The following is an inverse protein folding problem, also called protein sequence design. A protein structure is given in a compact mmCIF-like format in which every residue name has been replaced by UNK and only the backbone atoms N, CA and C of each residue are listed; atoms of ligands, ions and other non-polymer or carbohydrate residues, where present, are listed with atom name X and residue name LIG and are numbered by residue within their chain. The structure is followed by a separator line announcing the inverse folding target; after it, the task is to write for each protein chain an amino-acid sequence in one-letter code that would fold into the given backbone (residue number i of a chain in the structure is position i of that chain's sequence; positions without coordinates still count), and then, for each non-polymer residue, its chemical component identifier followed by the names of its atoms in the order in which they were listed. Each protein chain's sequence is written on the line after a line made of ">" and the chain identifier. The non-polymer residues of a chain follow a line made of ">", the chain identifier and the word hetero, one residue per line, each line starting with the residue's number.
data_IF_079782455072
#
_entry.id   IF_079782455072
#
_cell.length_a   1.000
_cell.length_b   1.000
_cell.length_c   1.000
_cell.angle_alpha   90.00
_cell.angle_beta   90.00
_cell.angle_gamma   90.00
#
_symmetry.space_group_name_H-M   'P 1'
#
loop_
_entity.id
_entity.type
_entity.pdbx_description
1 polymer ?
#
# COMPACT_ATOMS: atom_id res chain seq x y z
N UNK A 1 -23.53 -8.54 47.21
CA UNK A 1 -23.11 -9.07 45.98
C UNK A 1 -23.39 -8.24 44.91
N UNK A 2 -22.75 -7.47 44.34
CA UNK A 2 -22.63 -6.95 43.38
C UNK A 2 -21.67 -7.19 42.24
N UNK A 3 -22.48 -7.99 41.27
CA UNK A 3 -21.62 -8.46 40.13
C UNK A 3 -21.44 -7.09 39.01
N UNK A 4 -19.99 -6.75 38.62
CA UNK A 4 -19.73 -5.68 37.79
C UNK A 4 -19.71 -7.26 36.48
N UNK A 5 -20.84 -6.40 35.60
CA UNK A 5 -20.27 -7.55 34.45
C UNK A 5 -20.06 -6.23 33.55
N UNK A 6 -18.15 -7.17 33.17
CA UNK A 6 -17.42 -6.66 32.53
C UNK A 6 -18.23 -6.42 30.94
N UNK A 7 -19.03 -5.56 30.51
CA UNK A 7 -18.77 -5.62 29.09
C UNK A 7 -17.49 -5.65 28.20
N UNK A 8 -16.65 -6.69 27.95
CA UNK A 8 -15.67 -6.63 26.60
C UNK A 8 -16.67 -6.34 25.86
N UNK A 9 -15.74 -4.79 25.38
CA UNK A 9 -16.06 -4.00 24.06
C UNK A 9 -15.54 -5.33 23.17
N UNK A 10 -16.21 -6.45 22.37
CA UNK A 10 -15.97 -7.16 21.32
C UNK A 10 -15.35 -5.97 19.87
N UNK A 11 -14.12 -5.97 20.12
CA UNK A 11 -13.73 -5.35 18.66
C UNK A 11 -14.26 -6.00 17.38
N UNK A 12 -15.00 -5.25 16.39
CA UNK A 12 -15.39 -5.73 15.20
C UNK A 12 -14.28 -6.92 14.97
N UNK A 13 -15.21 -7.86 14.46
CA UNK A 13 -14.47 -9.33 14.10
C UNK A 13 -13.63 -8.91 12.82
N UNK A 14 -12.33 -9.34 12.20
CA UNK A 14 -11.99 -8.67 11.17
C UNK A 14 -12.24 -9.28 10.34
N UNK A 15 -12.04 -8.31 8.99
CA UNK A 15 -12.91 -8.89 7.43
C UNK A 15 -12.22 -10.20 7.26
N UNK A 16 -10.34 -9.75 7.08
CA UNK A 16 -9.49 -10.39 6.69
C UNK A 16 -8.46 -10.99 7.44
N UNK A 17 -8.01 -12.21 8.01
CA UNK A 17 -6.78 -12.58 9.10
C UNK A 17 -6.21 -13.47 8.16
N UNK A 18 -4.37 -13.39 8.42
CA UNK A 18 -3.77 -13.91 7.58
C UNK A 18 -2.62 -14.25 9.21
N UNK A 19 -2.12 -15.67 8.80
CA UNK A 19 -0.97 -15.99 10.01
C UNK A 19 -0.65 -16.66 9.20
N UNK A 20 0.98 -16.58 9.80
CA UNK A 20 2.19 -17.09 9.38
C UNK A 20 1.86 -17.37 7.64
N UNK A 21 1.49 -16.52 6.97
CA UNK A 21 1.15 -16.80 5.41
C UNK A 21 2.28 -16.64 4.80
N UNK A 22 2.96 -17.98 4.28
CA UNK A 22 3.59 -18.69 3.18
C UNK A 22 3.07 -18.83 1.43
N UNK A 23 4.06 -18.09 0.68
CA UNK A 23 3.66 -18.28 -0.80
C UNK A 23 4.91 -18.69 -1.47
N UNK A 24 5.43 -19.88 -2.11
CA UNK A 24 6.62 -20.48 -2.47
C UNK A 24 6.06 -21.14 -4.01
N UNK A 25 6.83 -20.54 -5.51
CA UNK A 25 6.80 -21.11 -6.70
C UNK A 25 7.83 -22.24 -7.16
N UNK A 26 7.23 -22.74 -7.76
CA UNK A 26 8.36 -23.48 -8.07
C UNK A 26 8.79 -24.85 -7.07
N UNK A 27 9.95 -25.37 -7.33
CA UNK A 27 10.28 -26.70 -6.36
C UNK A 27 11.48 -27.07 -6.11
N UNK A 28 12.29 -27.20 -5.77
CA UNK A 28 13.84 -27.51 -4.97
C UNK A 28 14.60 -26.55 -5.46
N UNK A 29 15.61 -27.02 -6.09
CA UNK A 29 16.86 -26.11 -5.92
C UNK A 29 16.23 -24.32 -6.83
N UNK A 30 14.81 -24.51 -7.63
CA UNK A 30 14.25 -23.48 -8.33
C UNK A 30 13.45 -22.97 -7.37
N UNK A 31 12.87 -23.05 -6.13
CA UNK A 31 11.91 -22.64 -5.21
C UNK A 31 11.94 -21.14 -4.66
N UNK A 32 11.36 -20.15 -5.04
CA UNK A 32 11.07 -18.78 -4.88
C UNK A 32 10.08 -18.87 -4.08
N UNK A 33 10.72 -18.32 -2.57
CA UNK A 33 9.43 -17.89 -1.77
C UNK A 33 9.00 -16.47 -1.40
N UNK A 34 7.91 -16.26 -2.43
CA UNK A 34 7.52 -14.56 -2.75
C UNK A 34 6.86 -14.18 -1.54
N UNK A 35 6.24 -14.90 -0.59
CA UNK A 35 5.18 -14.49 0.75
C UNK A 35 5.91 -15.00 2.15
N UNK A 36 6.62 -14.68 2.89
CA UNK A 36 7.80 -15.62 3.59
C UNK A 36 6.80 -15.04 5.50
N UNK A 37 5.92 -15.89 5.88
CA UNK A 37 4.88 -15.36 7.16
C UNK A 37 4.49 -14.18 6.98
N UNK A 38 3.25 -13.82 5.98
CA UNK A 38 2.93 -12.90 6.73
C UNK A 38 1.85 -12.91 7.27
N UNK A 39 1.61 -12.04 8.11
CA UNK A 39 0.48 -11.61 9.39
C UNK A 39 -0.20 -10.49 9.30
N UNK A 40 -1.27 -10.85 9.52
CA UNK A 40 -2.18 -9.24 8.91
C UNK A 40 -3.66 -9.63 9.31
N UNK A 41 -4.32 -8.43 9.88
CA UNK A 41 -6.00 -8.43 10.52
C UNK A 41 -5.97 -7.14 10.13
N UNK A 42 -7.83 -7.09 9.13
CA UNK A 42 -8.39 -5.96 8.37
C UNK A 42 -9.61 -5.61 9.29
N UNK A 43 -9.69 -4.63 9.33
CA UNK A 43 -11.48 -4.44 10.01
C UNK A 43 -12.31 -4.00 9.04
N UNK A 44 -13.42 -4.59 9.20
CA UNK A 44 -14.37 -3.70 8.26
C UNK A 44 -14.65 -2.20 7.94
N UNK A 45 -14.42 -1.70 6.64
CA UNK A 45 -14.87 -0.54 6.32
C UNK A 45 -13.21 0.02 6.51
N UNK A 46 -12.02 -0.75 6.56
CA UNK A 46 -10.89 -0.43 6.36
C UNK A 46 -9.92 0.06 4.73
N UNK A 47 -9.18 0.74 4.94
CA UNK A 47 -8.33 0.74 3.64
C UNK A 47 -6.94 0.02 3.84
N UNK A 48 -6.47 -0.64 3.55
CA UNK A 48 -5.45 -1.39 4.09
C UNK A 48 -4.71 -1.52 2.68
N UNK A 49 -3.54 -1.14 2.97
CA UNK A 49 -2.16 -0.31 1.60
C UNK A 49 -1.04 -1.92 2.07
N UNK A 50 -0.83 -2.55 0.67
CA UNK A 50 0.40 -3.27 0.71
C UNK A 50 1.43 -2.52 0.14
N UNK A 51 2.29 -1.55 0.83
CA UNK A 51 3.11 -0.54 -0.56
C UNK A 51 4.62 -1.60 -0.39
N UNK A 52 5.64 -1.32 -1.68
CA UNK A 52 6.79 -2.12 -1.75
C UNK A 52 7.21 -2.14 -2.92
N UNK A 53 8.73 -2.52 -3.43
CA UNK A 53 8.91 -2.43 -4.42
C UNK A 53 8.37 -4.06 -5.60
N UNK A 54 8.62 -3.34 -6.49
CA UNK A 54 8.43 -4.70 -7.68
C UNK A 54 9.15 -6.09 -6.99
N UNK A 55 8.54 -7.26 -7.07
CA UNK A 55 9.22 -8.33 -6.74
C UNK A 55 9.31 -8.20 -4.78
N UNK A 56 8.54 -7.40 -4.44
CA UNK A 56 8.36 -7.32 -2.43
C UNK A 56 7.13 -8.53 -2.84
N UNK A 57 6.25 -8.89 -3.16
CA UNK A 57 5.39 -10.24 -2.72
C UNK A 57 4.27 -9.73 -2.69
N UNK A 58 3.96 -8.54 -3.01
CA UNK A 58 2.52 -7.76 -3.08
C UNK A 58 1.54 -8.53 -3.83
N UNK A 59 1.41 -8.54 -4.94
CA UNK A 59 0.74 -9.59 -6.15
C UNK A 59 0.38 -11.05 -5.57
N UNK A 60 1.66 -11.76 -5.04
CA UNK A 60 1.43 -12.81 -4.72
C UNK A 60 0.69 -12.85 -2.96
N UNK A 61 0.40 -12.12 -2.48
CA UNK A 61 -0.27 -11.94 -0.83
C UNK A 61 -1.46 -11.70 -1.46
N UNK A 62 -2.14 -10.46 -2.41
CA UNK A 62 -3.27 -10.39 -3.10
C UNK A 62 -4.08 -11.68 -3.48
N UNK A 63 -3.24 -12.30 -4.10
CA UNK A 63 -3.44 -14.07 -4.55
C UNK A 63 -4.09 -14.79 -3.69
N UNK A 64 -3.19 -15.13 -2.89
CA UNK A 64 -3.64 -16.24 -1.60
C UNK A 64 -4.87 -15.23 -0.88
N UNK A 65 -5.12 -14.16 -0.46
CA UNK A 65 -5.94 -13.24 0.23
C UNK A 65 -7.37 -13.46 -0.19
N UNK A 66 -7.46 -13.33 -2.30
CA UNK A 66 -8.06 -13.15 -3.20
C UNK A 66 -9.03 -14.70 -3.15
N UNK A 67 -8.28 -15.79 -2.26
CA UNK A 67 -8.36 -17.00 -2.73
C UNK A 67 -8.37 -17.72 -4.52
N UNK A 68 -7.20 -16.75 -5.54
CA UNK A 68 -7.29 -17.29 -6.60
C UNK A 68 -5.67 -18.46 -6.61
N UNK A 69 -4.82 -18.03 -5.26
CA UNK A 69 -4.00 -19.35 -4.75
C UNK A 69 -4.38 -19.69 -3.27
N UNK A 70 -3.95 -21.23 -3.56
CA UNK A 70 -3.06 -21.67 -2.14
C UNK A 70 -2.63 -21.22 -1.50
N UNK A 71 -2.17 -20.84 -0.14
CA UNK A 71 -0.98 -20.55 0.63
C UNK A 71 -0.02 -22.14 1.00
N UNK A 72 0.84 -22.14 0.55
CA UNK A 72 2.26 -23.10 0.81
C UNK A 72 2.25 -23.23 2.06
N UNK A 73 1.62 -22.56 3.01
CA UNK A 73 1.66 -22.83 4.37
C UNK A 73 1.17 -21.72 5.25
N UNK A 74 0.80 -21.72 6.16
CA UNK A 74 0.16 -20.92 7.24
C UNK A 74 -1.28 -20.44 6.84
N UNK A 75 -2.13 -19.75 7.25
CA UNK A 75 -3.58 -19.69 7.35
C UNK A 75 -4.03 -18.71 6.25
N UNK A 76 -5.26 -18.25 5.95
CA UNK A 76 -5.60 -16.67 5.80
C UNK A 76 -7.88 -17.50 5.80
N UNK A 77 -7.79 -16.15 6.41
CA UNK A 77 -9.49 -15.99 6.38
C UNK A 77 -10.05 -14.85 5.50
N UNK A 78 -11.32 -14.79 5.03
CA UNK A 78 -12.35 -13.87 4.49
C UNK A 78 -13.61 -14.07 4.68
N UNK A 79 -13.90 -12.83 5.76
CA UNK A 79 -15.12 -13.41 6.49
C UNK A 79 -15.16 -14.76 7.19
N UNK A 80 -14.11 -14.79 7.93
CA UNK A 80 -14.10 -15.85 9.14
C UNK A 80 -14.05 -17.49 8.26
N UNK A 81 -13.82 -17.33 6.78
CA UNK A 81 -13.93 -18.44 5.94
C UNK A 81 -12.99 -19.07 5.27
N UNK A 82 -12.56 -20.05 4.71
CA UNK A 82 -10.96 -20.41 3.71
C UNK A 82 -11.57 -19.24 2.29
N UNK A 83 -10.56 -18.74 1.89
CA UNK A 83 -11.30 -18.24 0.48
C UNK A 83 -11.11 -18.93 -0.76
N UNK A 84 -10.37 -20.41 -0.42
CA UNK A 84 -10.06 -21.01 -1.61
C UNK A 84 -11.06 -22.29 -1.83
N UNK A 85 -11.80 -22.74 -0.03
CA UNK A 85 -12.43 -23.91 0.18
C UNK A 85 -14.04 -23.51 0.27
N UNK A 86 -13.52 -22.05 0.67
CA UNK A 86 -15.48 -21.74 0.77
C UNK A 86 -15.53 -20.39 -0.61
N UNK A 87 -15.30 -20.53 -1.42
CA UNK A 87 -14.82 -19.98 -2.46
C UNK A 87 -16.54 -19.56 -3.20
N UNK A 88 -17.29 -20.37 -2.94
CA UNK A 88 -18.69 -20.04 -3.41
C UNK A 88 -19.53 -19.31 -2.19
N UNK A 89 -19.16 -19.12 -1.33
CA UNK A 89 -19.80 -18.29 0.03
C UNK A 89 -19.25 -16.62 -0.27
N UNK A 90 -17.28 -17.04 -0.66
CA UNK A 90 -16.84 -15.71 -0.38
C UNK A 90 -16.77 -14.58 -1.45
N UNK A 91 -16.47 -14.97 -2.37
CA UNK A 91 -16.39 -14.78 -3.89
C UNK A 91 -17.83 -13.62 -4.00
N UNK A 92 -19.00 -14.29 -3.97
CA UNK A 92 -19.98 -13.03 -4.09
C UNK A 92 -20.17 -11.63 -3.01
N UNK A 93 -19.37 -12.10 -2.08
CA UNK A 93 -19.15 -10.49 -1.88
C UNK A 93 -17.78 -9.73 -1.64
N UNK A 94 -16.91 -10.12 -2.74
CA UNK A 94 -15.71 -9.41 -2.93
C UNK A 94 -15.85 -9.19 -4.42
N UNK A 95 -14.92 -7.52 -4.94
CA UNK A 95 -14.60 -7.21 -5.77
C UNK A 95 -13.14 -7.45 -6.14
N UNK A 96 -12.97 -8.04 -7.47
CA UNK A 96 -11.64 -7.85 -7.31
C UNK A 96 -11.05 -6.96 -8.84
N UNK A 97 -9.64 -6.13 -8.69
CA UNK A 97 -9.63 -5.46 -10.09
C UNK A 97 -8.15 -5.14 -10.15
N UNK A 98 -7.79 -6.25 -11.18
CA UNK A 98 -6.50 -6.72 -11.61
C UNK A 98 -5.83 -5.59 -11.99
N UNK A 99 -3.98 -6.08 -11.75
CA UNK A 99 -3.38 -4.91 -12.60
C UNK A 99 -3.70 -4.65 -13.64
N UNK A 100 -3.81 -5.49 -14.71
CA UNK A 100 -4.39 -5.51 -16.00
C UNK A 100 -5.73 -6.05 -16.19
N UNK A 101 -6.76 -5.34 -16.73
CA UNK A 101 -7.96 -6.25 -16.53
C UNK A 101 -8.56 -7.07 -17.94
N UNK A 102 -7.93 -6.67 -19.39
CA UNK A 102 -7.87 -7.87 -20.07
C UNK A 102 -9.21 -7.58 -20.41
N UNK A 103 -9.91 -6.32 -20.41
CA UNK A 103 -11.60 -5.88 -21.07
C UNK A 103 -11.54 -6.24 -22.78
N UNK A 104 -13.03 -6.45 -23.30
CA UNK A 104 -13.01 -7.04 -24.37
C UNK A 104 -13.62 -5.47 -25.08
N UNK A 105 -12.31 -5.14 -26.07
CA UNK A 105 -12.17 -4.00 -26.77
C UNK A 105 -12.96 -3.82 -27.96
N UNK A 106 -13.93 -4.66 -27.97
CA UNK A 106 -15.25 -4.79 -28.89
C UNK A 106 -16.06 -4.44 -28.32
N UNK A 107 -16.49 -4.48 -27.19
CA UNK A 107 -18.13 -3.95 -26.80
C UNK A 107 -18.13 -2.95 -26.00
N UNK A 108 -19.31 -2.11 -26.30
CA UNK A 108 -19.42 -0.90 -25.26
C UNK A 108 -18.91 -1.66 -23.69
N UNK A 109 -18.66 0.16 -22.93
CA UNK A 109 -18.78 0.34 -21.24
C UNK A 109 -20.41 -0.81 -21.02
N UNK A 110 -21.40 -0.62 -21.27
CA UNK A 110 -22.42 -1.09 -20.84
C UNK A 110 -22.78 -2.95 -21.37
N UNK A 111 -22.03 -3.24 -22.14
CA UNK A 111 -22.06 -4.41 -22.34
C UNK A 111 -20.87 -5.40 -21.89
N UNK A 112 -19.88 -4.69 -21.76
CA UNK A 112 -19.13 -5.15 -20.81
C UNK A 112 -19.42 -5.57 -19.35
N UNK A 113 -20.56 -4.44 -18.69
CA UNK A 113 -20.86 -4.55 -17.60
C UNK A 113 -22.08 -5.36 -17.51
N UNK A 114 -23.04 -5.46 -18.65
CA UNK A 114 -23.96 -6.42 -18.69
C UNK A 114 -23.52 -7.98 -18.68
N UNK A 115 -22.34 -8.22 -19.24
CA UNK A 115 -21.33 -9.53 -19.16
C UNK A 115 -20.88 -9.66 -17.77
N UNK A 116 -20.19 -8.75 -17.20
CA UNK A 116 -19.68 -9.03 -15.66
C UNK A 116 -21.17 -9.48 -14.70
N UNK A 117 -22.14 -8.54 -15.20
CA UNK A 117 -23.43 -8.29 -14.19
C UNK A 117 -23.73 -10.11 -14.46
N UNK A 118 -23.70 -10.38 -15.24
CA UNK A 118 -24.68 -11.94 -15.87
C UNK A 118 -23.35 -12.76 -14.74
N UNK A 119 -22.31 -12.60 -14.24
CA UNK A 119 -21.37 -13.60 -13.57
C UNK A 119 -21.63 -13.77 -11.97
N UNK A 120 -22.70 -12.26 -11.28
CA UNK A 120 -22.66 -12.13 -9.85
C UNK A 120 -24.25 -12.35 -9.48
N UNK A 121 -24.13 -13.08 -8.37
CA UNK A 121 -25.05 -13.54 -7.51
C UNK A 121 -25.68 -12.47 -7.19
N UNK A 122 -25.76 -11.22 -6.71
CA UNK A 122 -26.79 -10.23 -6.37
C UNK A 122 -25.83 -9.22 -7.26
N UNK A 123 -26.12 -9.04 -8.54
CA UNK A 123 -25.72 -7.41 -9.32
C UNK A 123 -26.61 -6.43 -8.69
N UNK A 124 -25.86 -5.23 -9.17
CA UNK A 124 -25.85 -4.06 -8.47
C UNK A 124 -26.74 -3.12 -9.87
N UNK A 125 -27.20 -2.55 -10.17
CA UNK A 125 -27.63 -1.79 -10.91
C UNK A 125 -26.59 -0.82 -12.40
N UNK A 126 -26.76 -1.02 -13.39
CA UNK A 126 -25.16 -0.54 -13.97
C UNK A 126 -25.18 0.62 -14.58
N UNK A 127 -26.45 1.92 -14.30
CA UNK A 127 -26.60 3.30 -14.34
C UNK A 127 -25.85 3.59 -13.14
N UNK A 128 -26.14 2.98 -11.79
CA UNK A 128 -25.72 3.71 -10.70
C UNK A 128 -24.11 3.19 -10.33
N UNK A 129 -23.81 2.12 -11.20
CA UNK A 129 -22.20 2.14 -11.17
C UNK A 129 -21.36 2.77 -12.07
N UNK A 130 -22.21 2.89 -13.18
CA UNK A 130 -21.15 3.81 -14.18
C UNK A 130 -21.88 5.44 -13.88
N UNK A 131 -22.32 5.83 -12.79
CA UNK A 131 -22.36 6.80 -11.92
C UNK A 131 -21.36 6.95 -11.20
N UNK A 132 -21.11 5.96 -10.19
CA UNK A 132 -20.05 6.09 -8.96
C UNK A 132 -18.53 5.81 -9.83
N UNK A 133 -18.60 5.70 -10.91
CA UNK A 133 -16.99 5.46 -11.77
C UNK A 133 -17.46 6.97 -12.60
N UNK A 134 -18.26 7.88 -12.44
CA UNK A 134 -17.72 8.51 -13.91
C UNK A 134 -18.20 8.54 -15.40
N UNK A 135 -18.80 7.61 -15.74
CA UNK A 135 -18.71 6.57 -17.10
C UNK A 135 -20.10 6.44 -17.43
N UNK A 136 -21.05 7.37 -16.84
CA UNK A 136 -22.54 7.63 -17.34
C UNK A 136 -22.45 8.17 -18.75
N UNK A 137 -21.81 9.11 -19.31
CA UNK A 137 -21.69 9.38 -20.76
C UNK A 137 -21.07 8.39 -21.57
N UNK A 138 -20.43 7.54 -20.91
CA UNK A 138 -19.59 6.49 -22.16
C UNK A 138 -20.01 5.50 -22.34
N UNK A 139 -21.02 5.35 -21.53
CA UNK A 139 -22.28 3.61 -21.75
C UNK A 139 -21.66 3.39 -23.14
N UNK A 140 -22.30 3.84 -24.01
CA UNK A 140 -22.30 3.32 -25.70
C UNK A 140 -20.93 3.06 -26.58
N UNK A 141 -19.78 3.95 -25.48
CA UNK A 141 -18.82 4.14 -26.38
C UNK A 141 -18.12 2.51 -25.84
N UNK A 142 -17.21 1.88 -27.22
CA UNK A 142 -16.00 0.46 -27.35
C UNK A 142 -15.36 0.56 -26.30
N UNK A 143 -14.39 0.00 -25.31
CA UNK A 143 -13.60 -0.20 -24.50
C UNK A 143 -12.25 -0.30 -25.18
N UNK A 144 -12.22 -0.09 -26.38
CA UNK A 144 -11.07 -0.06 -27.14
C UNK A 144 -10.67 1.09 -27.39
N UNK A 145 -11.90 1.79 -27.47
CA UNK A 145 -11.98 3.63 -27.51
C UNK A 145 -11.35 4.80 -26.69
N UNK A 146 -11.38 3.76 -25.47
CA UNK A 146 -11.16 4.23 -23.84
C UNK A 146 -10.13 4.93 -23.73
N UNK A 147 -9.67 6.12 -23.10
CA UNK A 147 -8.77 6.73 -22.68
C UNK A 147 -7.89 5.36 -21.52
N UNK A 148 -6.81 5.18 -21.04
CA UNK A 148 -6.47 4.43 -20.18
C UNK A 148 -7.22 5.31 -18.76
N UNK A 149 -6.76 5.84 -18.49
CA UNK A 149 -7.84 5.89 -16.97
C UNK A 149 -9.31 5.68 -17.25
N UNK A 150 -10.39 6.09 -18.75
CA UNK A 150 -11.83 5.68 -18.38
C UNK A 150 -11.31 3.73 -18.73
N UNK A 151 -10.67 3.44 -19.26
CA UNK A 151 -10.49 2.17 -19.41
C UNK A 151 -10.04 1.29 -17.82
N UNK A 152 -9.78 2.21 -16.95
CA UNK A 152 -9.37 1.63 -15.82
C UNK A 152 -10.16 1.98 -14.84
N UNK A 153 -11.38 3.12 -15.08
CA UNK A 153 -12.59 3.05 -14.78
C UNK A 153 -13.41 1.69 -14.76
N UNK A 154 -13.39 1.56 -15.92
CA UNK A 154 -14.43 -0.04 -16.34
C UNK A 154 -13.89 -0.93 -15.88
N UNK A 155 -12.81 -0.74 -15.61
CA UNK A 155 -12.04 -2.26 -14.51
C UNK A 155 -12.74 -1.96 -13.14
N UNK A 156 -12.53 -1.25 -12.61
CA UNK A 156 -13.25 -0.52 -11.34
C UNK A 156 -14.85 -0.78 -10.92
N UNK A 157 -14.97 -0.49 -12.28
CA UNK A 157 -16.97 -0.74 -12.03
C UNK A 157 -16.99 -2.18 -12.12
N UNK A 158 -16.44 -3.07 -12.89
CA UNK A 158 -16.70 -4.61 -13.64
C UNK A 158 -16.58 -5.24 -11.90
N UNK A 159 -15.41 -4.67 -11.08
CA UNK A 159 -15.05 -5.17 -9.68
C UNK A 159 -16.34 -4.64 -8.66
N UNK A 160 -17.07 -3.56 -8.94
CA UNK A 160 -18.08 -2.78 -8.27
C UNK A 160 -19.68 -3.33 -8.62
N UNK A 161 -19.76 -3.94 -9.51
CA UNK A 161 -20.97 -4.48 -10.45
C UNK A 161 -21.50 -5.48 -9.35
N UNK A 162 -20.51 -6.52 -8.90
CA UNK A 162 -21.75 -7.18 -7.68
C UNK A 162 -21.51 -6.49 -6.18
N UNK A 163 -21.53 -5.47 -6.02
CA UNK A 163 -22.01 -5.09 -4.47
C UNK A 163 -21.02 -5.49 -3.48
N UNK A 164 -19.80 -5.67 -3.75
CA UNK A 164 -18.83 -5.72 -2.90
C UNK A 164 -18.73 -5.50 -0.96
N UNK A 165 -18.69 -6.21 -0.38
CA UNK A 165 -18.24 -5.58 0.97
C UNK A 165 -16.82 -5.79 1.34
N UNK A 166 -15.90 -6.10 0.34
CA UNK A 166 -14.51 -6.46 0.64
C UNK A 166 -13.94 -5.73 -0.96
N UNK A 167 -13.02 -4.77 -1.23
CA UNK A 167 -12.34 -4.92 -2.21
C UNK A 167 -11.20 -5.09 -2.63
N UNK A 168 -10.67 -5.77 -3.82
CA UNK A 168 -9.31 -5.65 -3.91
C UNK A 168 -9.00 -5.02 -5.44
N UNK A 169 -7.77 -4.28 -4.86
CA UNK A 169 -7.14 -3.37 -6.10
C UNK A 169 -5.69 -3.62 -6.12
N UNK A 170 -5.11 -3.79 -6.93
CA UNK A 170 -3.85 -4.57 -7.75
C UNK A 170 -3.32 -3.58 -8.14
N UNK A 171 -2.43 -2.33 -7.76
CA UNK A 171 -1.82 -1.03 -8.45
C UNK A 171 -3.21 -0.47 -9.31
N UNK A 172 -4.11 0.10 -8.60
CA UNK A 172 -5.41 0.76 -9.37
C UNK A 172 -5.02 1.82 -10.18
N UNK A 173 -3.84 2.80 -10.15
CA UNK A 173 -3.19 4.04 -10.63
C UNK A 173 -1.91 3.81 -11.55
N UNK A 174 -1.83 2.63 -11.47
CA UNK A 174 -0.35 2.82 -12.27
C UNK A 174 -0.47 3.25 -13.77
N UNK A 175 0.16 3.97 -14.62
CA UNK A 175 -0.15 4.11 -16.05
C UNK A 175 -1.12 5.44 -15.90
N UNK A 176 -1.54 5.91 -14.99
CA UNK A 176 -2.64 6.94 -15.14
C UNK A 176 -1.54 8.28 -15.21
N UNK A 177 -2.37 9.72 -16.09
CA UNK A 177 -1.81 10.82 -15.27
C UNK A 177 -2.10 11.22 -14.02
N UNK A 178 -1.39 12.08 -13.87
CA UNK A 178 -2.20 12.80 -12.11
C UNK A 178 -3.11 13.45 -12.16
N UNK A 179 -3.85 13.76 -13.02
CA UNK A 179 -5.23 14.02 -13.14
C UNK A 179 -6.34 12.69 -12.72
N UNK A 180 -6.25 12.05 -13.58
CA UNK A 180 -6.99 10.60 -13.66
C UNK A 180 -7.07 9.61 -12.47
N UNK A 181 -5.50 9.59 -12.00
CA UNK A 181 -4.55 9.63 -10.64
C UNK A 181 -5.99 10.00 -8.90
N UNK A 182 -6.17 11.65 -9.50
CA UNK A 182 -6.54 11.80 -8.58
C UNK A 182 -7.97 11.24 -8.50
N UNK A 183 -8.52 11.90 -9.83
CA UNK A 183 -9.98 11.13 -10.18
C UNK A 183 -10.19 9.92 -9.78
N UNK A 184 -9.46 9.18 -10.00
CA UNK A 184 -9.35 7.52 -8.97
C UNK A 184 -9.23 7.37 -7.67
N UNK A 185 -8.83 8.61 -6.43
CA UNK A 185 -8.22 8.36 -5.63
C UNK A 185 -10.01 9.09 -5.02
N UNK A 186 -10.16 10.43 -5.03
CA UNK A 186 -11.51 10.87 -4.85
C UNK A 186 -12.55 9.26 -5.07
N UNK A 187 -12.68 8.68 -6.08
CA UNK A 187 -13.74 7.70 -6.13
C UNK A 187 -13.47 6.58 -5.31
N UNK A 188 -12.15 6.08 -4.64
CA UNK A 188 -11.94 5.03 -3.62
C UNK A 188 -12.35 5.64 -2.14
N UNK A 189 -12.04 6.86 -2.25
CA UNK A 189 -12.43 7.91 -0.94
C UNK A 189 -14.05 8.00 -0.55
N UNK A 190 -14.72 7.86 -1.29
CA UNK A 190 -15.69 7.81 -1.47
C UNK A 190 -16.34 6.49 -1.31
N UNK A 191 -15.91 5.53 -1.77
CA UNK A 191 -16.52 4.08 -1.52
C UNK A 191 -15.92 3.75 -0.23
N UNK A 192 -14.95 4.28 0.31
CA UNK A 192 -14.46 4.00 1.88
C UNK A 192 -15.64 4.55 2.54
N UNK A 193 -15.71 5.72 2.31
CA UNK A 193 -16.96 6.41 3.21
C UNK A 193 -18.19 6.06 3.21
N UNK A 194 -18.70 4.83 2.34
CA UNK A 194 -19.83 4.23 1.96
C UNK A 194 -19.53 2.69 3.00
N UNK A 195 -18.59 2.35 3.68
CA UNK A 195 -17.98 1.65 4.57
C UNK A 195 -17.82 0.38 3.66
N UNK A 196 -17.16 0.35 2.35
CA UNK A 196 -16.44 -0.49 1.88
C UNK A 196 -15.44 -1.19 2.08
N UNK A 197 -14.69 -2.21 2.57
CA UNK A 197 -13.37 -2.65 2.96
C UNK A 197 -12.71 -2.83 1.99
N UNK A 198 -11.15 -2.39 1.97
CA UNK A 198 -10.40 -1.84 0.69
C UNK A 198 -8.76 -2.59 1.14
N UNK A 199 -8.44 -3.20 0.18
CA UNK A 199 -7.04 -3.89 0.18
C UNK A 199 -6.63 -3.28 -1.25
N UNK A 200 -5.19 -2.58 -1.52
CA UNK A 200 -4.79 -2.12 -1.97
C UNK A 200 -3.13 -1.95 -2.06
N UNK A 201 -2.56 -2.92 -3.73
CA UNK A 201 -0.91 -2.51 -3.82
C UNK A 201 -1.10 -1.61 -4.28
N UNK A 202 0.39 -1.01 -3.78
CA UNK A 202 0.80 0.35 -4.56
C UNK A 202 2.37 0.16 -4.81
N UNK A 203 3.08 0.71 -5.07
CA UNK A 203 4.54 1.54 -5.32
C UNK A 203 4.61 3.37 -5.06
N UNK A 204 3.29 3.41 -5.35
CA UNK A 204 3.47 4.65 -5.27
C UNK A 204 2.71 5.39 -3.70
N UNK A 205 3.87 6.32 -2.97
CA UNK A 205 3.62 7.00 -1.62
C UNK A 205 2.37 7.61 -1.66
N UNK A 206 2.28 8.26 -1.91
CA UNK A 206 1.32 9.39 -2.10
C UNK A 206 -0.18 8.31 -2.40
N UNK A 207 -0.12 7.86 -2.99
CA UNK A 207 -1.36 6.70 -3.14
C UNK A 207 -1.78 6.50 -1.69
N UNK A 208 -0.72 5.77 -0.72
CA UNK A 208 -0.89 4.66 0.16
C UNK A 208 -1.08 6.25 1.45
N UNK A 209 -0.42 6.94 1.90
CA UNK A 209 -0.82 8.37 1.99
C UNK A 209 -1.92 8.72 2.29
N UNK A 210 -2.94 9.16 0.84
CA UNK A 210 -4.05 9.33 0.52
C UNK A 210 -5.12 8.40 0.77
N UNK A 211 -5.14 7.17 0.67
CA UNK A 211 -5.91 6.02 0.94
C UNK A 211 -6.24 5.60 2.01
N UNK A 212 -4.63 5.54 2.71
CA UNK A 212 -4.91 3.92 3.46
C UNK A 212 -5.08 4.30 4.76
N UNK A 213 -5.72 3.21 5.72
CA UNK A 213 -5.74 3.37 7.24
C UNK A 213 -4.63 3.11 7.61
N UNK A 214 -3.97 2.08 7.40
CA UNK A 214 -3.05 1.59 7.75
C UNK A 214 -2.33 0.51 6.96
N UNK A 215 -0.56 0.59 7.00
CA UNK A 215 -0.15 0.48 5.33
C UNK A 215 1.12 -0.64 6.24
N UNK A 216 1.18 -1.70 5.59
CA UNK A 216 2.20 -2.31 5.47
C UNK A 216 2.98 -2.10 4.50
N UNK A 217 4.26 -2.07 5.07
CA UNK A 217 5.31 -1.73 3.53
C UNK A 217 6.18 -3.08 3.46
N UNK A 218 6.02 -4.01 2.73
CA UNK A 218 6.61 -5.30 2.05
C UNK A 218 8.07 -4.88 1.34
N UNK A 219 8.81 -6.07 2.17
CA UNK A 219 10.44 -5.99 1.39
C UNK A 219 10.54 -7.50 1.08
N UNK A 220 11.23 -8.26 0.40
CA UNK A 220 11.62 -9.24 0.01
C UNK A 220 10.85 -10.40 0.50
N UNK A 221 9.31 -10.23 0.62
CA UNK A 221 8.26 -11.41 0.58
C UNK A 221 7.52 -11.06 2.40
N UNK A 222 8.69 -10.02 2.94
CA UNK A 222 8.08 -9.95 4.85
C UNK A 222 7.36 -8.79 4.92
N UNK A 223 6.62 -8.34 5.87
CA UNK A 223 6.13 -7.11 6.46
C UNK A 223 7.55 -6.52 7.24
N UNK A 224 8.07 -5.51 6.60
CA UNK A 224 9.27 -4.39 7.56
C UNK A 224 8.56 -3.71 8.36
N UNK A 225 7.83 -2.99 8.11
CA UNK A 225 6.81 -2.30 8.74
C UNK A 225 5.88 -2.37 8.52
N UNK A 226 5.05 -2.06 9.69
CA UNK A 226 3.37 -1.92 9.72
C UNK A 226 2.74 -0.96 10.27
N UNK A 227 1.51 0.03 10.12
CA UNK A 227 1.06 0.65 10.84
C UNK A 227 0.00 1.98 10.16
N UNK A 228 -0.57 2.82 11.21
CA UNK A 228 -0.65 4.15 10.44
C UNK A 228 -0.28 4.87 9.85
N UNK A 229 -0.09 5.80 8.88
CA UNK A 229 0.87 6.63 8.56
C UNK A 229 1.72 7.48 9.56
N UNK A 230 0.69 8.05 10.83
CA UNK A 230 1.21 8.45 11.51
C UNK A 230 2.34 7.73 12.75
N UNK A 231 2.02 6.23 12.86
CA UNK A 231 2.79 5.70 13.60
C UNK A 231 4.26 5.45 12.53
N UNK A 232 4.11 4.97 11.29
CA UNK A 232 5.31 4.68 10.84
C UNK A 232 6.37 6.10 10.86
N UNK A 233 5.34 7.12 10.32
CA UNK A 233 6.33 8.38 10.40
C UNK A 233 7.01 8.92 12.05
N UNK A 234 6.13 8.47 13.25
CA UNK A 234 6.98 8.87 14.27
C UNK A 234 7.98 7.89 14.85
N UNK A 235 7.92 6.98 14.29
CA UNK A 235 9.42 5.79 15.03
C UNK A 235 10.35 5.85 14.13
N UNK A 236 10.46 6.99 12.92
CA UNK A 236 11.89 7.08 12.16
C UNK A 236 12.56 9.04 12.90
N UNK A 237 13.23 8.53 12.17
CA UNK A 237 14.04 10.18 12.55
C UNK A 237 13.62 11.46 11.28
N UNK A 238 13.41 12.41 11.73
CA UNK A 238 13.92 13.94 10.73
C UNK A 238 14.99 13.89 10.57
N UNK A 239 15.53 14.14 9.44
CA UNK A 239 17.05 14.74 8.22
C UNK A 239 17.14 15.94 8.58
N UNK A 240 18.84 16.56 8.58
CA UNK A 240 19.00 17.89 8.58
C UNK A 240 20.16 17.57 7.88
N UNK A 241 20.18 18.14 6.46
CA UNK A 241 21.57 17.37 5.57
C UNK A 241 22.14 19.17 5.08
N UNK A 242 23.38 19.22 4.88
CA UNK A 242 24.02 20.73 4.60
C UNK A 242 25.42 20.18 3.70
N UNK A 243 25.99 21.11 2.97
CA UNK A 243 27.69 20.38 2.94
C UNK A 243 28.28 21.20 3.98
N UNK A 244 29.44 20.79 4.77
CA UNK A 244 30.47 20.96 5.48
C UNK A 244 30.82 21.74 5.74
N UNK A 245 30.88 22.81 6.42
CA UNK A 245 31.22 24.36 6.11
C UNK A 245 32.94 24.45 6.48
N UNK A 246 33.66 23.50 6.63
CA UNK A 246 35.23 23.48 6.75
C UNK A 246 35.26 23.53 8.26
N UNK A 247 34.54 24.02 9.11
CA UNK A 247 34.88 24.15 10.75
C UNK A 247 34.52 23.03 11.43
N UNK A 248 34.37 22.74 12.76
CA UNK A 248 34.25 22.26 13.96
C UNK A 248 32.79 22.20 13.82
N UNK A 249 31.71 21.48 14.09
CA UNK A 249 30.50 21.13 14.13
C UNK A 249 30.01 21.32 15.21
N UNK A 250 28.84 21.53 15.85
CA UNK A 250 28.79 21.45 17.22
C UNK A 250 28.27 20.07 17.91
N UNK A 251 28.73 19.90 19.17
CA UNK A 251 28.42 18.39 19.32
C UNK A 251 26.81 18.29 18.97
N UNK A 252 26.49 17.86 17.69
CA UNK A 252 25.33 17.67 17.67
C UNK A 252 25.48 15.78 17.16
N UNK A 253 24.39 14.81 18.38
CA UNK A 253 24.65 13.63 18.36
C UNK A 253 23.79 12.98 17.11
N UNK A 254 24.51 12.21 16.48
CA UNK A 254 24.48 11.32 15.34
C UNK A 254 24.46 12.21 13.96
N UNK A 255 25.57 13.04 13.89
CA UNK A 255 25.60 13.45 12.72
C UNK A 255 26.93 12.56 11.97
N UNK A 256 26.45 12.05 11.04
CA UNK A 256 27.29 11.23 9.61
C UNK A 256 27.68 12.64 8.32
N UNK A 257 29.07 12.38 7.88
CA UNK A 257 29.63 12.73 6.76
C UNK A 257 30.06 11.91 5.93
N UNK A 258 29.34 12.10 4.56
CA UNK A 258 30.11 11.52 3.61
C UNK A 258 31.16 11.72 2.70
N UNK A 259 31.85 10.89 1.94
CA UNK A 259 32.73 11.42 1.28
C UNK A 259 32.52 12.37 0.18
N UNK A 260 31.85 13.10 -0.09
CA UNK A 260 31.21 14.42 -0.58
C UNK A 260 30.95 15.36 0.34
N UNK A 261 31.99 15.43 1.63
CA UNK A 261 31.66 16.26 2.51
C UNK A 261 30.24 16.58 2.95
N UNK A 262 29.37 16.44 2.74
CA UNK A 262 28.15 16.34 2.99
C UNK A 262 27.89 15.82 4.39
N UNK A 263 27.37 16.54 5.44
CA UNK A 263 26.79 16.05 6.66
C UNK A 263 25.42 15.87 6.69
N UNK A 264 25.04 14.98 7.39
CA UNK A 264 23.85 14.52 7.56
C UNK A 264 23.39 14.03 9.27
N UNK A 265 22.36 14.81 9.81
CA UNK A 265 21.80 14.60 11.25
C UNK A 265 20.38 13.98 11.24
N UNK A 266 20.55 12.82 11.66
CA UNK A 266 18.91 12.20 12.28
C UNK A 266 18.16 12.68 13.31
N UNK A 267 17.29 12.83 13.25
CA UNK A 267 16.84 13.33 14.36
C UNK A 267 15.42 13.39 15.17
N UNK A 268 15.41 13.02 16.22
CA UNK A 268 13.75 12.90 16.78
C UNK A 268 13.10 14.79 17.46
N UNK A 269 13.98 15.38 16.93
CA UNK A 269 13.46 16.92 17.73
C UNK A 269 13.94 17.56 16.97
N UNK A 270 13.71 17.86 15.40
CA UNK A 270 14.02 18.73 14.67
C UNK A 270 14.21 20.26 14.61
N UNK A 271 13.00 20.83 15.37
CA UNK A 271 12.90 21.94 15.53
C UNK A 271 13.82 22.59 16.42
N UNK A 272 14.17 21.87 17.54
CA UNK A 272 15.47 22.06 18.49
C UNK A 272 17.16 22.12 17.80
N UNK A 273 17.35 20.73 16.70
CA UNK A 273 18.69 20.59 16.16
C UNK A 273 18.68 22.00 15.05
N UNK A 274 17.95 22.19 14.64
CA UNK A 274 18.16 22.86 13.21
C UNK A 274 17.96 24.55 13.67
N UNK A 275 17.71 24.72 15.27
CA UNK A 275 17.51 26.15 15.91
C UNK A 275 19.44 25.98 16.55
N UNK A 276 19.51 24.91 17.10
CA UNK A 276 21.08 25.15 17.58
C UNK A 276 21.97 25.38 16.44
N UNK A 277 21.85 24.58 15.47
CA UNK A 277 22.74 24.82 14.11
C UNK A 277 22.78 25.92 13.15
N UNK A 278 21.62 26.90 13.16
CA UNK A 278 21.26 27.78 12.94
C UNK A 278 21.79 28.90 13.22
N UNK A 279 21.83 28.73 14.67
CA UNK A 279 22.60 29.97 15.90
C UNK A 279 23.92 29.52 15.84
N UNK A 280 24.74 28.21 16.05
CA UNK A 280 25.45 27.98 15.66
C UNK A 280 26.29 28.82 14.10
N UNK A 281 25.87 28.70 13.23
CA UNK A 281 26.05 29.34 11.80
C UNK A 281 26.06 30.75 12.10
N UNK A 282 24.91 31.02 12.53
CA UNK A 282 25.35 32.61 13.02
C UNK A 282 26.10 33.24 13.60
N UNK A 283 26.53 32.61 14.60
CA UNK A 283 27.74 32.76 15.96
C UNK A 283 29.10 32.60 14.99
N UNK A 284 28.76 31.60 14.39
CA UNK A 284 30.68 31.46 13.43
C UNK A 284 30.67 32.40 11.75
N UNK A 285 29.70 32.93 11.96
CA UNK A 285 29.15 33.86 10.31
C UNK A 285 29.75 32.60 9.24
N UNK A 286 29.55 31.73 9.18
CA UNK A 286 29.34 30.26 8.30
C UNK A 286 28.05 30.40 7.48
N UNK A 287 27.92 30.27 6.44
CA UNK A 287 26.55 29.69 5.27
C UNK A 287 26.36 28.53 5.05
N UNK A 288 25.37 27.61 5.33
CA UNK A 288 25.16 26.37 5.32
C UNK A 288 24.67 26.42 4.46
N UNK A 289 25.90 25.63 3.36
CA UNK A 289 25.58 25.38 1.61
C UNK A 289 24.52 24.62 1.46
N UNK A 290 23.49 24.33 0.77
CA UNK A 290 22.65 23.17 0.20
C UNK A 290 21.60 23.10 1.64
N UNK A 291 21.46 23.57 2.71
CA UNK A 291 20.92 23.11 3.96
C UNK A 291 19.25 22.72 3.53
N UNK A 292 19.34 21.65 3.88
CA UNK A 292 17.90 21.05 3.88
C UNK A 292 17.23 20.44 5.31
N UNK A 293 15.74 20.52 5.78
CA UNK A 293 15.62 20.35 6.89
C UNK A 293 14.60 19.30 6.69
N UNK A 294 14.31 17.80 6.61
CA UNK A 294 13.26 17.34 6.12
C UNK A 294 12.58 16.71 7.37
N UNK A 295 10.97 16.97 7.67
CA UNK A 295 10.34 15.80 8.42
C UNK A 295 10.49 14.42 8.27
N UNK A 296 9.95 13.31 8.91
CA UNK A 296 10.37 11.79 8.41
C UNK A 296 9.27 11.73 7.70
N UNK A 297 8.67 11.05 6.68
CA UNK A 297 7.69 11.00 6.15
C UNK A 297 7.81 9.69 5.68
N UNK A 298 6.43 9.17 4.82
CA UNK A 298 6.12 7.88 4.16
C UNK A 298 7.64 7.46 3.37
N UNK A 299 8.03 8.18 2.56
CA UNK A 299 9.18 8.01 2.00
C UNK A 299 10.46 7.67 2.41
N UNK A 300 10.72 8.69 3.67
CA UNK A 300 12.08 8.52 4.39
C UNK A 300 11.91 7.39 4.75
N UNK A 301 10.73 6.47 5.89
CA UNK A 301 10.75 5.18 6.03
C UNK A 301 10.76 4.20 4.97
N UNK A 302 10.21 4.50 3.97
CA UNK A 302 10.34 2.79 2.86
C UNK A 302 12.04 3.42 2.09
N UNK A 303 12.65 4.24 2.41
CA UNK A 303 14.15 4.68 1.67
C UNK A 303 14.95 3.85 3.10
N UNK A 304 14.89 3.79 3.84
CA UNK A 304 15.70 3.46 5.55
C UNK A 304 15.03 1.93 5.23
N UNK A 305 14.28 0.97 4.89
CA UNK A 305 13.66 -0.21 4.43
C UNK A 305 14.56 -0.82 3.70
N UNK A 306 14.55 0.12 2.40
CA UNK A 306 15.31 -0.34 0.94
C UNK A 306 16.62 -0.44 1.16
N UNK A 307 17.37 0.54 1.85
CA UNK A 307 18.83 0.49 2.09
C UNK A 307 19.48 -0.36 3.18
N UNK A 308 19.09 -0.55 3.71
CA UNK A 308 19.08 -1.72 4.80
C UNK A 308 19.77 -2.81 4.06
N UNK A 309 19.41 -3.19 3.03
CA UNK A 309 19.93 -4.25 2.13
C UNK A 309 21.47 -3.76 2.06
N UNK A 310 21.51 -2.91 1.37
CA UNK A 310 22.88 -2.12 0.25
C UNK A 310 24.04 -2.37 1.81
N UNK A 311 24.16 -2.19 2.89
CA UNK A 311 24.62 -2.62 3.87
C UNK A 311 24.81 -4.28 4.30
N UNK A 312 23.67 -4.82 4.44
CA UNK A 312 23.65 -6.59 4.64
C UNK A 312 24.53 -6.97 3.42
N UNK A 313 23.97 -7.04 1.99
CA UNK A 313 25.41 -7.85 1.04
C UNK A 313 26.68 -7.11 1.02
N UNK A 314 26.73 -6.19 1.62
CA UNK A 314 28.51 -5.70 1.23
C UNK A 314 29.38 -6.47 2.58
N UNK A 315 28.10 -6.63 3.98
CA UNK A 315 29.06 -7.66 5.14
C UNK A 315 28.99 -9.27 4.81
N UNK A 316 28.27 -9.54 4.49
CA UNK A 316 28.05 -10.89 3.89
C UNK A 316 29.55 -11.42 1.79
N UNK A 317 29.51 -10.51 1.48
CA UNK A 317 30.45 -10.33 0.07
C UNK A 317 32.03 -10.24 1.16
N UNK A 318 32.09 -9.25 2.24
CA UNK A 318 33.22 -9.76 2.78
C UNK A 318 33.73 -10.93 3.54
N UNK A 319 32.87 -11.17 4.28
CA UNK A 319 33.03 -12.87 5.29
C UNK A 319 33.16 -14.04 4.08
N UNK A 320 32.40 -13.93 2.73
CA UNK A 320 32.69 -14.89 2.04
C UNK A 320 34.29 -15.24 1.08
N UNK A 321 35.08 -14.23 1.50
CA UNK A 321 36.77 -14.09 0.82
C UNK A 321 37.71 -14.54 1.52
#
# INVERSE_FOLDING_TARGET
>A
MHSTDTTTHDAPEAVITAHELRRTYGSGDSAYEAVRGLNLSIAPGEVYGLLGTNGAGKTSSLDVLEGLAAPTSGSVSVFGLDPVADRVTVRPRMGIMLQSGGLPAELTVNETLEMWRGTCSNPGDIGTVLAQVNLSERADVRVGSLSGGESRRVDLACALIGQPQLLFLDEPTTGLDPENRRATWQLLAALKESGVTMVLTTHYLDEAEALCDRISIMHRGEVAAEGTLRELVERHPATIAFDHPGLPLPELRDATIDAQARVRIETFHLQQHLGELLTWAHQHQVALGGLKASAASLESVFLSIADSDAHGDLLDAQIGS
#
